data_IF_459178265697
#
_entry.id   IF_459178265697
#
_cell.length_a   1.000
_cell.length_b   1.000
_cell.length_c   1.000
_cell.angle_alpha   90.00
_cell.angle_beta   90.00
_cell.angle_gamma   90.00
#
_symmetry.space_group_name_H-M   'P 1'
#
loop_
_entity.id
_entity.type
_entity.pdbx_description
1 polymer ?
#
# COMPACT_ATOMS: atom_id res chain seq x y z
N UNK A 1 5.70 -22.85 15.57
CA UNK A 1 5.68 -21.52 14.57
C UNK A 1 5.78 -20.46 15.72
N UNK A 2 7.02 -20.14 15.72
CA UNK A 2 7.41 -18.91 16.78
C UNK A 2 6.87 -17.61 16.93
N UNK A 3 6.60 -17.35 18.32
CA UNK A 3 6.24 -16.18 18.76
C UNK A 3 6.88 -14.61 17.82
N UNK A 4 7.61 -14.98 17.60
CA UNK A 4 8.31 -14.22 16.59
C UNK A 4 7.58 -13.69 15.36
N UNK A 5 7.35 -14.60 14.76
CA UNK A 5 6.64 -14.49 13.50
C UNK A 5 5.31 -14.21 13.48
N UNK A 6 4.44 -14.26 14.41
CA UNK A 6 3.07 -14.02 15.20
C UNK A 6 3.30 -12.65 15.13
N UNK A 7 4.45 -11.49 15.54
CA UNK A 7 4.60 -10.35 15.84
C UNK A 7 4.65 -9.93 14.62
N UNK A 8 5.70 -9.79 13.48
CA UNK A 8 5.71 -9.75 12.68
C UNK A 8 4.30 -9.76 11.34
N UNK A 9 3.60 -10.88 11.80
CA UNK A 9 2.61 -10.93 10.82
C UNK A 9 1.34 -10.08 11.22
N UNK A 10 1.40 -9.97 12.76
CA UNK A 10 0.64 -9.10 13.24
C UNK A 10 0.82 -7.20 13.39
N UNK A 11 2.35 -6.76 13.26
CA UNK A 11 2.53 -5.46 12.40
C UNK A 11 1.92 -5.28 11.39
N UNK A 12 2.47 -5.88 10.43
CA UNK A 12 1.89 -5.75 8.70
C UNK A 12 0.54 -5.57 8.88
N UNK A 13 -0.38 -6.51 9.47
CA UNK A 13 -1.75 -6.46 9.51
C UNK A 13 -2.26 -5.12 10.05
N UNK A 14 -1.49 -4.64 11.33
CA UNK A 14 -1.91 -3.51 11.67
C UNK A 14 -1.28 -2.57 10.61
N UNK A 15 -0.77 -2.50 10.39
CA UNK A 15 0.10 -1.19 9.51
C UNK A 15 -1.06 -1.46 8.23
N UNK A 16 -1.74 -2.18 7.68
CA UNK A 16 -2.73 -2.44 6.70
C UNK A 16 -4.14 -1.97 7.21
N UNK A 17 -4.56 -2.11 8.40
CA UNK A 17 -5.64 -1.58 8.84
C UNK A 17 -5.74 -0.52 8.91
N UNK A 18 -4.52 0.51 9.64
CA UNK A 18 -4.34 1.78 9.83
C UNK A 18 -4.22 2.33 8.31
N UNK A 19 -3.81 2.07 7.65
CA UNK A 19 -4.09 2.44 5.69
C UNK A 19 -5.02 2.67 5.33
N UNK A 20 -6.13 1.35 5.60
CA UNK A 20 -7.16 1.50 5.41
C UNK A 20 -8.35 2.58 5.82
N UNK A 21 -8.06 2.81 6.99
CA UNK A 21 -8.55 3.42 8.06
C UNK A 21 -8.27 5.00 7.37
N UNK A 22 -7.50 5.09 7.34
CA UNK A 22 -6.46 6.61 6.44
C UNK A 22 -7.51 6.82 5.32
N UNK A 23 -7.49 5.65 4.48
CA UNK A 23 -8.60 5.79 3.10
C UNK A 23 -9.74 6.14 3.53
N UNK A 24 -10.03 5.41 4.25
CA UNK A 24 -12.06 5.86 4.46
C UNK A 24 -12.31 6.97 5.09
N UNK A 25 -11.30 7.21 5.89
CA UNK A 25 -11.74 8.70 6.73
C UNK A 25 -10.78 9.89 5.95
N UNK A 26 -9.88 9.77 4.50
CA UNK A 26 -9.26 10.79 4.20
C UNK A 26 -9.57 11.05 2.67
N UNK A 27 -10.49 9.89 1.95
CA UNK A 27 -10.19 9.73 0.63
C UNK A 27 -10.35 11.11 -0.58
N UNK A 28 -11.13 12.07 -0.01
CA UNK A 28 -11.75 13.26 -0.28
C UNK A 28 -10.35 14.00 -0.62
N UNK A 29 -9.67 14.19 0.50
CA UNK A 29 -8.17 15.31 0.46
C UNK A 29 -7.01 13.85 -0.01
N UNK A 30 -6.87 14.31 -1.14
CA UNK A 30 -6.18 13.68 -2.18
C UNK A 30 -4.83 13.54 -1.72
N UNK A 31 -4.21 15.30 -1.38
CA UNK A 31 -2.78 15.57 -0.47
C UNK A 31 -2.66 15.16 0.56
N UNK A 32 -3.78 15.46 1.67
CA UNK A 32 -3.53 15.02 2.83
C UNK A 32 -2.89 13.42 2.93
N UNK A 33 -3.68 12.24 2.21
CA UNK A 33 -4.20 11.21 1.99
C UNK A 33 -2.69 10.67 1.92
N UNK A 34 -2.35 11.48 0.56
CA UNK A 34 -1.25 11.12 -0.17
C UNK A 34 0.39 11.21 0.86
N UNK A 35 0.28 12.20 1.65
CA UNK A 35 1.40 12.41 2.72
C UNK A 35 1.36 11.53 3.69
N UNK A 36 0.20 11.16 3.76
CA UNK A 36 -0.18 10.23 5.19
C UNK A 36 0.25 8.39 4.77
N UNK A 37 -0.06 8.52 3.76
CA UNK A 37 0.29 7.15 3.12
C UNK A 37 1.80 6.99 2.92
N UNK A 38 2.44 7.86 2.46
CA UNK A 38 4.30 8.20 2.19
C UNK A 38 4.28 7.84 3.86
N UNK A 39 4.63 8.91 4.67
CA UNK A 39 4.40 8.76 5.70
C UNK A 39 4.85 7.20 6.60
N UNK A 40 3.63 6.95 6.36
CA UNK A 40 3.18 5.29 6.88
C UNK A 40 4.07 4.27 6.55
N UNK A 41 4.69 4.32 5.11
CA UNK A 41 5.40 3.57 4.35
C UNK A 41 6.80 4.12 5.04
N UNK A 42 7.13 4.92 4.95
CA UNK A 42 8.80 5.89 5.76
C UNK A 42 8.80 5.61 6.63
N UNK A 43 8.03 5.47 7.88
CA UNK A 43 8.12 4.76 9.49
C UNK A 43 8.20 3.47 9.16
N UNK A 44 7.89 2.87 8.77
CA UNK A 44 7.49 1.50 7.90
C UNK A 44 8.80 0.95 8.28
N UNK A 45 9.53 1.42 7.01
CA UNK A 45 10.23 1.28 5.90
C UNK A 45 11.85 1.54 7.22
N UNK A 46 11.91 2.70 7.91
CA UNK A 46 13.11 3.24 8.61
C UNK A 46 12.99 1.59 9.76
N UNK A 47 11.94 1.68 10.43
CA UNK A 47 11.97 1.08 12.13
C UNK A 47 11.98 -1.21 11.60
N UNK A 48 11.40 -0.90 10.49
CA UNK A 48 11.54 -2.48 9.72
C UNK A 48 11.93 -2.56 8.67
N UNK A 49 12.81 -1.83 7.89
CA UNK A 49 13.28 -2.07 6.80
C UNK A 49 13.78 -3.84 6.33
N UNK A 50 13.64 -4.25 5.07
CA UNK A 50 13.94 -5.84 4.96
C UNK A 50 14.61 -5.57 3.43
N UNK A 51 15.78 -5.92 3.07
CA UNK A 51 16.35 -6.14 1.38
C UNK A 51 14.76 -6.30 0.75
N UNK A 52 15.02 -5.79 -0.35
CA UNK A 52 13.87 -5.83 -1.38
C UNK A 52 12.49 -5.06 -1.20
N UNK A 53 12.56 -4.55 -0.50
CA UNK A 53 10.98 -3.98 0.23
C UNK A 53 11.13 -2.75 -0.67
N UNK A 54 11.74 -1.86 -0.85
CA UNK A 54 11.58 -0.76 -1.94
C UNK A 54 11.48 -0.88 -2.90
N UNK A 55 12.02 -2.28 -3.72
CA UNK A 55 11.81 -2.71 -5.25
C UNK A 55 10.46 -3.15 -5.35
N UNK A 56 10.06 -3.80 -4.57
CA UNK A 56 8.38 -4.44 -4.21
C UNK A 56 7.94 -3.13 -3.87
N UNK A 57 7.91 -2.33 -3.66
CA UNK A 57 6.72 -1.09 -3.53
C UNK A 57 7.01 0.07 -4.51
N UNK A 58 8.01 0.39 -4.70
CA UNK A 58 8.49 0.68 -6.57
C UNK A 58 7.61 0.21 -7.56
N UNK A 59 7.63 -1.59 -7.73
CA UNK A 59 6.66 -2.60 -8.55
C UNK A 59 5.10 -2.29 -8.33
N UNK A 60 5.15 -1.77 -6.71
CA UNK A 60 3.59 -2.33 -6.41
C UNK A 60 3.25 -0.77 -7.51
N UNK A 61 3.30 0.55 -6.71
CA UNK A 61 3.49 1.79 -7.36
C UNK A 61 3.15 1.20 -9.35
N UNK A 62 4.03 1.21 -10.07
CA UNK A 62 4.07 0.53 -11.25
C UNK A 62 3.32 0.13 -11.71
N UNK A 63 2.78 -1.27 -11.35
CA UNK A 63 1.74 -2.17 -11.67
C UNK A 63 0.41 -2.21 -11.66
N UNK A 64 0.22 -1.51 -9.84
CA UNK A 64 -1.05 -1.54 -9.44
C UNK A 64 -1.76 -0.38 -10.26
N UNK A 65 -0.95 0.98 -9.80
CA UNK A 65 -1.35 2.03 -10.74
C UNK A 65 -1.39 1.84 -12.32
N UNK A 66 -0.74 1.27 -13.27
CA UNK A 66 -1.30 0.82 -14.45
C UNK A 66 -2.79 0.10 -14.54
N UNK A 67 -2.97 -0.59 -13.85
CA UNK A 67 -3.97 -1.60 -13.88
C UNK A 67 -5.29 -0.49 -13.52
N UNK A 68 -4.89 0.24 -12.64
CA UNK A 68 -6.26 1.61 -12.24
C UNK A 68 -6.54 2.85 -13.51
N UNK A 69 -5.12 2.38 -14.25
CA UNK A 69 -5.32 3.70 -15.02
C UNK A 69 -6.16 3.00 -16.45
N UNK A 70 -6.00 2.01 -16.50
CA UNK A 70 -6.14 0.86 -17.61
C UNK A 70 -7.80 0.64 -17.26
N UNK A 71 -8.43 0.21 -16.02
CA UNK A 71 -9.76 -0.33 -16.09
C UNK A 71 -10.35 1.35 -15.74
N UNK A 72 -9.91 3.10 -15.44
CA UNK A 72 -10.87 3.63 -15.31
C UNK A 72 -10.38 4.66 -16.79
N UNK A 73 -9.18 4.31 -17.47
CA UNK A 73 -9.66 4.76 -19.08
C UNK A 73 -10.51 3.72 -20.04
N UNK A 74 -10.36 2.71 -19.71
CA UNK A 74 -11.40 2.20 -20.63
C UNK A 74 -12.91 2.13 -19.77
N UNK A 75 -13.18 3.20 -18.76
CA UNK A 75 -14.52 3.03 -18.80
C UNK A 75 -15.60 2.29 -17.64
N UNK A 76 -14.41 1.32 -17.19
CA UNK A 76 -15.23 -0.17 -16.01
C UNK A 76 -15.63 0.17 -15.06
N UNK A 77 -14.82 1.35 -14.29
CA UNK A 77 -15.01 1.99 -12.84
C UNK A 77 -14.98 3.67 -12.56
N UNK A 78 -15.07 4.14 -12.29
CA UNK A 78 -14.16 5.55 -11.67
C UNK A 78 -14.41 6.06 -10.67
N UNK A 79 -13.14 7.03 -10.37
CA UNK A 79 -13.13 7.44 -9.11
C UNK A 79 -13.90 8.64 -8.59
N UNK A 80 -14.68 9.18 -7.25
CA UNK A 80 -14.93 10.00 -7.14
C UNK A 80 -14.47 11.21 -6.67
N UNK A 81 -12.85 11.60 -6.28
CA UNK A 81 -12.17 12.12 -6.01
C UNK A 81 -11.03 11.68 -7.26
N UNK A 82 -10.98 12.02 -8.56
CA UNK A 82 -9.34 11.73 -9.27
C UNK A 82 -8.30 13.25 -9.46
N UNK A 83 -7.50 12.84 -9.32
CA UNK A 83 -6.65 13.80 -9.24
C UNK A 83 -5.18 14.04 -10.72
N UNK A 84 -4.91 12.24 -11.08
CA UNK A 84 -4.10 12.50 -11.69
C UNK A 84 -3.88 11.44 -12.78
N UNK A 85 -4.35 11.38 -13.94
CA UNK A 85 -4.26 10.38 -14.85
C UNK A 85 -6.02 9.78 -13.91
N UNK A 86 -7.03 10.38 -14.16
CA UNK A 86 -8.38 9.88 -13.83
C UNK A 86 -8.41 8.65 -12.36
N UNK A 87 -7.27 8.86 -11.89
CA UNK A 87 -7.05 8.31 -10.28
C UNK A 87 -6.46 9.26 -9.63
N UNK A 88 -7.20 8.56 -7.99
CA UNK A 88 -6.54 9.49 -6.82
C UNK A 88 -5.04 9.68 -7.03
N UNK A 89 -4.36 10.51 -6.27
CA UNK A 89 -2.82 10.94 -6.05
C UNK A 89 -2.67 9.78 -5.38
N UNK A 90 -3.42 9.42 -4.28
CA UNK A 90 -2.76 8.45 -3.17
C UNK A 90 -2.43 7.38 -3.52
N UNK A 91 -3.33 6.58 -4.42
CA UNK A 91 -4.07 5.24 -4.49
C UNK A 91 -2.12 4.66 -5.32
N UNK A 92 -1.68 4.82 -6.06
CA UNK A 92 -0.10 4.35 -6.42
C UNK A 92 0.32 3.99 -5.18
N UNK A 93 0.73 4.97 -4.01
CA UNK A 93 1.76 4.38 -2.93
C UNK A 93 0.78 3.44 -1.95
N UNK A 94 -1.07 3.66 -2.51
CA UNK A 94 -1.22 2.44 -1.70
C UNK A 94 -1.37 1.16 -1.98
N UNK A 95 -0.94 0.86 -3.09
CA UNK A 95 -0.19 0.10 -4.08
C UNK A 95 1.04 -0.43 -4.50
N UNK A 96 1.62 0.75 -3.71
CA UNK A 96 3.10 0.11 -3.24
C UNK A 96 3.39 -0.28 -1.83
N UNK A 97 2.44 0.38 -0.60
CA UNK A 97 2.34 -0.17 0.50
C UNK A 97 1.71 -1.89 0.81
N UNK A 98 1.09 -1.77 0.29
CA UNK A 98 0.15 -3.13 -0.06
C UNK A 98 0.80 -4.22 -0.71
N UNK A 99 1.80 -4.03 -1.64
CA UNK A 99 2.34 -5.10 -2.00
C UNK A 99 3.80 -5.40 -0.90
N UNK A 100 4.34 -4.42 -0.47
CA UNK A 100 5.21 -4.78 0.70
C UNK A 100 4.61 -6.12 1.64
N UNK A 101 3.47 -5.05 2.16
CA UNK A 101 2.54 -6.03 3.06
C UNK A 101 2.11 -7.37 2.89
N UNK A 102 1.81 -7.58 1.84
CA UNK A 102 1.54 -8.72 0.49
C UNK A 102 2.63 -9.93 0.79
N UNK A 103 3.87 -9.40 0.64
CA UNK A 103 4.96 -10.09 0.13
C UNK A 103 5.01 -10.36 1.83
N UNK A 104 5.68 -9.85 2.60
CA UNK A 104 6.04 -10.08 4.31
C UNK A 104 5.01 -10.50 4.77
N UNK A 105 3.69 -10.44 4.63
CA UNK A 105 2.28 -11.77 5.30
C UNK A 105 2.63 -12.87 4.92
N UNK A 106 2.80 -12.88 3.29
CA UNK A 106 3.17 -14.64 2.96
C UNK A 106 4.75 -15.20 2.97
N UNK A 107 5.83 -14.45 3.47
CA UNK A 107 6.82 -15.24 3.72
C UNK A 107 6.98 -16.29 5.04
N UNK A 108 5.96 -16.37 5.75
CA UNK A 108 5.86 -17.53 7.21
C UNK A 108 5.38 -18.73 6.38
N UNK A 109 4.47 -18.55 5.27
CA UNK A 109 3.58 -19.84 4.64
C UNK A 109 4.56 -20.04 3.49
N UNK A 110 5.37 -19.18 3.12
CA UNK A 110 6.17 -20.15 1.95
C UNK A 110 7.41 -21.26 3.06
N UNK A 111 7.95 -20.68 3.87
CA UNK A 111 9.29 -21.12 4.96
C UNK A 111 8.96 -22.00 5.71
N UNK A 112 7.17 -22.28 6.13
CA UNK A 112 7.31 -23.33 6.56
C UNK A 112 7.02 -24.73 6.02
#
# INVERSE_FOLDING_TARGET
MNEIVNKDLLRELVIFAIALLLAVMFWENNILLTSLLVLLYLTRQYQWSAKGDNIIYISGILLGCTAEFIGTYLGVWTYSAPLFLNIPLWLPFAWGLVSVIIIRVSLPFIES
#
